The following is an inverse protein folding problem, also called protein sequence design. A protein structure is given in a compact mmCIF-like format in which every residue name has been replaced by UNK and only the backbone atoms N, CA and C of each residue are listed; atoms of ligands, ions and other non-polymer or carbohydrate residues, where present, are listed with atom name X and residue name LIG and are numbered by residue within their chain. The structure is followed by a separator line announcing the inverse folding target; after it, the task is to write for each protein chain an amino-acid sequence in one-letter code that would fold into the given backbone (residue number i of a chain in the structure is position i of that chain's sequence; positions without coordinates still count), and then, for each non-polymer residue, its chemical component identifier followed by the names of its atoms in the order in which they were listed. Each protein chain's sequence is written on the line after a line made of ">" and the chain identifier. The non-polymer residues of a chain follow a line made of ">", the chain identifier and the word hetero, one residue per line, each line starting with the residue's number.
data_IF_583283506103
#
_entry.id   IF_583283506103
#
_cell.length_a   1.000
_cell.length_b   1.000
_cell.length_c   1.000
_cell.angle_alpha   90.00
_cell.angle_beta   90.00
_cell.angle_gamma   90.00
#
_symmetry.space_group_name_H-M   'P 1'
#
loop_
_entity.id
_entity.type
_entity.pdbx_description
1 polymer ?
#
# COMPACT_ATOMS: atom_id res chain seq x y z
N UNK A 1 24.77 -12.18 -3.21
CA UNK A 1 25.21 -11.42 -4.20
C UNK A 1 24.62 -10.06 -4.73
N UNK A 2 24.27 -9.07 -4.08
CA UNK A 2 23.95 -7.53 -3.64
C UNK A 2 24.12 -6.88 -5.18
N UNK A 3 22.86 -7.40 -6.30
CA UNK A 3 22.94 -6.56 -7.42
C UNK A 3 22.77 -5.10 -6.82
N UNK A 4 23.62 -4.36 -7.65
CA UNK A 4 23.89 -2.57 -7.41
C UNK A 4 22.80 -2.30 -7.95
N UNK A 5 22.28 -0.82 -7.36
CA UNK A 5 21.36 -0.11 -7.59
C UNK A 5 21.25 0.49 -8.99
N UNK A 6 22.36 0.25 -9.67
CA UNK A 6 22.46 0.78 -10.76
C UNK A 6 21.53 0.30 -12.10
N UNK A 7 21.17 -1.22 -11.53
CA UNK A 7 20.27 -2.32 -12.61
C UNK A 7 19.09 -1.48 -12.87
N UNK A 8 18.18 -0.67 -11.83
CA UNK A 8 16.81 -0.38 -11.77
C UNK A 8 17.14 0.82 -12.86
N UNK A 9 17.88 1.79 -13.09
CA UNK A 9 18.31 3.19 -13.63
C UNK A 9 17.79 2.74 -15.15
N UNK A 10 18.23 1.62 -16.06
CA UNK A 10 17.53 1.19 -17.48
C UNK A 10 16.26 0.98 -17.36
N UNK A 11 15.40 0.86 -16.60
CA UNK A 11 14.05 0.82 -16.73
C UNK A 11 13.17 1.99 -18.23
N UNK A 12 13.28 1.62 -18.96
CA UNK A 12 11.83 1.99 -19.96
C UNK A 12 10.30 1.85 -19.35
N UNK A 13 9.92 3.13 -19.88
CA UNK A 13 8.46 2.88 -19.19
C UNK A 13 7.59 1.75 -20.42
N UNK A 14 7.32 0.75 -19.85
CA UNK A 14 6.05 0.21 -20.91
C UNK A 14 5.01 1.05 -21.86
N UNK A 15 4.72 0.05 -22.78
CA UNK A 15 3.66 0.86 -23.67
C UNK A 15 2.42 1.96 -22.87
N UNK A 16 2.34 3.02 -23.00
CA UNK A 16 1.79 3.83 -22.02
C UNK A 16 0.05 3.03 -22.21
N UNK A 17 -0.20 2.37 -23.25
CA UNK A 17 -1.77 2.01 -23.32
C UNK A 17 -2.40 1.43 -22.43
N UNK A 18 -3.40 1.90 -21.56
CA UNK A 18 -3.94 0.80 -20.37
C UNK A 18 -4.87 -0.47 -21.40
N UNK A 19 -5.33 -1.46 -20.53
CA UNK A 19 -5.66 -2.07 -21.57
C UNK A 19 -6.94 -1.62 -22.27
N UNK A 20 -7.18 -1.78 -23.70
CA UNK A 20 -8.49 -1.74 -24.62
C UNK A 20 -9.69 -1.73 -23.51
N UNK A 21 -10.74 -0.58 -23.36
CA UNK A 21 -11.88 -0.38 -22.82
C UNK A 21 -11.82 -0.92 -20.83
N UNK A 22 -10.71 -0.83 -20.56
CA UNK A 22 -10.72 -0.51 -18.95
C UNK A 22 -9.57 0.23 -18.78
N UNK A 23 -9.82 1.14 -17.31
CA UNK A 23 -8.73 1.97 -17.05
C UNK A 23 -7.77 1.40 -15.95
N UNK A 24 -7.01 1.40 -15.66
CA UNK A 24 -5.60 1.36 -14.73
C UNK A 24 -6.30 0.94 -13.39
N UNK A 25 -6.30 0.56 -12.68
CA UNK A 25 -6.24 0.25 -11.22
C UNK A 25 -5.47 1.18 -10.28
N UNK A 26 -6.27 1.98 -9.61
CA UNK A 26 -4.98 2.40 -8.33
C UNK A 26 -4.63 1.44 -7.52
N UNK A 27 -3.64 1.78 -6.61
CA UNK A 27 -2.80 0.96 -5.67
C UNK A 27 -2.75 1.50 -4.26
N UNK A 28 -3.28 1.05 -3.76
CA UNK A 28 -3.37 1.62 -2.09
C UNK A 28 -2.02 0.87 -1.11
N UNK A 29 -1.06 1.26 -1.16
CA UNK A 29 0.64 0.41 -0.69
C UNK A 29 0.56 1.05 0.41
N UNK A 30 1.67 0.56 1.48
CA UNK A 30 2.30 1.45 2.80
C UNK A 30 2.97 -0.41 3.56
N UNK A 31 3.56 0.46 4.20
CA UNK A 31 3.72 -0.76 5.11
C UNK A 31 3.02 -1.25 6.32
N UNK A 32 2.83 -2.72 6.66
CA UNK A 32 1.81 -2.90 7.34
C UNK A 32 1.47 -2.32 8.20
N UNK A 33 0.52 -1.90 9.38
CA UNK A 33 0.01 -0.74 9.99
C UNK A 33 -0.03 0.30 10.07
N UNK A 34 0.66 0.58 8.98
CA UNK A 34 0.51 2.17 8.51
C UNK A 34 -1.35 2.46 8.42
N UNK A 35 -2.37 2.03 8.25
CA UNK A 35 -3.49 2.42 8.75
C UNK A 35 -4.36 1.98 7.14
N UNK A 36 -3.80 1.71 6.37
CA UNK A 36 -4.37 0.93 5.01
C UNK A 36 -5.65 0.52 5.08
N UNK A 37 -6.19 -0.32 6.16
CA UNK A 37 -7.53 -1.00 6.73
C UNK A 37 -8.58 -0.02 6.87
N UNK A 38 -8.20 1.23 7.59
CA UNK A 38 -8.94 2.23 7.89
C UNK A 38 -9.30 3.33 6.44
N UNK A 39 -8.26 3.28 5.29
CA UNK A 39 -8.59 4.07 4.89
C UNK A 39 -9.18 3.38 3.36
N UNK A 40 -8.92 2.44 3.18
CA UNK A 40 -9.76 1.32 2.59
C UNK A 40 -11.10 1.07 2.83
N UNK A 41 -11.58 1.35 4.35
CA UNK A 41 -12.85 1.27 4.71
C UNK A 41 -13.40 2.88 3.92
N UNK A 42 -12.93 3.50 4.07
CA UNK A 42 -13.12 5.35 3.79
C UNK A 42 -13.44 4.52 2.33
N UNK A 43 -12.25 4.94 1.45
CA UNK A 43 -12.28 4.31 -0.03
C UNK A 43 -13.88 3.34 -0.17
N UNK A 44 -14.28 2.55 0.56
CA UNK A 44 -15.45 1.39 -0.09
C UNK A 44 -16.62 2.27 0.23
N UNK A 45 -17.03 3.31 1.19
CA UNK A 45 -18.06 4.24 0.94
C UNK A 45 -18.17 5.27 0.40
N UNK A 46 -17.64 5.40 -0.75
CA UNK A 46 -17.27 6.14 -1.62
C UNK A 46 -18.11 5.28 -3.11
N UNK A 47 -19.31 6.03 -3.65
CA UNK A 47 -20.38 4.66 -4.63
C UNK A 47 -19.24 4.29 -5.72
N UNK A 48 -18.72 5.58 -6.51
CA UNK A 48 -17.72 5.33 -7.50
C UNK A 48 -16.46 3.92 -7.70
N UNK A 49 -16.03 3.95 -6.38
CA UNK A 49 -14.86 3.05 -5.96
C UNK A 49 -15.43 1.41 -5.92
N UNK A 50 -14.42 0.24 -6.33
CA UNK A 50 -14.71 -0.95 -5.99
C UNK A 50 -12.97 -1.22 -5.34
N UNK A 51 -12.78 -1.45 -3.94
CA UNK A 51 -11.36 -2.21 -3.28
C UNK A 51 -11.27 -3.51 -3.27
N UNK A 52 -10.41 -3.63 -3.93
CA UNK A 52 -9.82 -5.05 -3.09
C UNK A 52 -8.83 -5.25 -1.96
N UNK A 53 -8.93 -6.40 -1.22
CA UNK A 53 -8.27 -6.40 -0.28
C UNK A 53 -7.78 -8.07 -0.31
N UNK A 54 -6.54 -7.30 0.07
CA UNK A 54 -5.28 -7.66 0.15
C UNK A 54 -5.23 -9.30 -0.86
N UNK A 55 -6.00 -9.21 -2.02
CA UNK A 55 -6.02 -10.37 -3.15
C UNK A 55 -4.39 -10.06 -3.55
N UNK A 56 -4.23 -11.59 -4.19
CA UNK A 56 -2.65 -11.67 -4.23
C UNK A 56 -2.39 -11.95 -5.89
N UNK A 57 -3.14 -10.89 -6.65
CA UNK A 57 -3.06 -10.42 -7.93
C UNK A 57 -1.89 -9.72 -8.34
N UNK A 58 -1.54 -9.25 -7.96
CA UNK A 58 -0.42 -8.54 -8.59
C UNK A 58 1.14 -9.71 -7.88
N UNK A 59 1.09 -10.17 -6.74
CA UNK A 59 1.75 -10.65 -5.92
C UNK A 59 2.04 -12.31 -7.01
N UNK A 60 0.83 -12.75 -7.26
CA UNK A 60 1.29 -14.26 -8.69
C UNK A 60 1.79 -13.44 -9.95
N UNK A 61 1.34 -12.66 -10.64
CA UNK A 61 1.71 -12.43 -11.52
C UNK A 61 3.14 -11.69 -11.18
N UNK A 62 3.64 -11.40 -10.21
CA UNK A 62 5.34 -11.21 -9.65
C UNK A 62 6.38 -12.38 -9.58
N UNK A 63 5.25 -13.39 -9.01
CA UNK A 63 5.97 -14.76 -8.64
C UNK A 63 6.17 -15.57 -10.18
N UNK A 64 5.35 -15.39 -11.30
CA UNK A 64 5.50 -16.23 -12.49
C UNK A 64 6.29 -15.51 -13.15
N UNK A 65 6.69 -14.25 -12.78
CA UNK A 65 7.87 -13.71 -13.75
C UNK A 65 9.64 -13.85 -13.05
N UNK A 66 9.48 -14.13 -12.07
CA UNK A 66 11.11 -14.79 -10.94
C UNK A 66 11.34 -13.57 -10.68
N UNK A 67 12.42 -12.83 -11.50
CA UNK A 67 13.26 -11.60 -11.10
C UNK A 67 12.83 -10.81 -11.91
N UNK A 68 13.44 -9.69 -10.82
CA UNK A 68 13.25 -8.41 -11.05
C UNK A 68 13.62 -8.05 -13.55
N UNK A 69 14.92 -8.49 -14.03
CA UNK A 69 14.96 -8.56 -15.25
C UNK A 69 14.11 -9.09 -16.11
N UNK A 70 13.55 -10.04 -15.59
CA UNK A 70 12.06 -10.77 -16.64
C UNK A 70 11.45 -9.72 -17.01
N UNK A 71 10.98 -8.44 -15.25
CA UNK A 71 9.47 -7.22 -15.80
C UNK A 71 10.23 -6.07 -16.74
N UNK A 72 11.69 -6.40 -16.35
CA UNK A 72 12.70 -4.96 -17.43
C UNK A 72 12.37 -5.50 -18.67
N UNK A 73 12.64 -6.74 -19.76
CA UNK A 73 12.21 -7.21 -20.37
C UNK A 73 11.57 -7.42 -21.23
N UNK A 74 9.82 -7.64 -20.34
CA UNK A 74 8.58 -7.75 -20.88
C UNK A 74 8.22 -7.36 -22.44
N UNK A 75 7.73 -7.22 -23.43
CA UNK A 75 7.47 -6.91 -24.89
C UNK A 75 6.25 -6.13 -24.57
N UNK A 76 5.58 -6.08 -25.78
CA UNK A 76 4.43 -5.40 -25.36
C UNK A 76 3.15 -6.44 -25.62
N UNK A 77 3.36 -7.34 -26.05
CA UNK A 77 1.96 -8.59 -25.93
C UNK A 77 2.20 -9.25 -24.65
N UNK A 78 3.15 -9.38 -24.00
CA UNK A 78 3.50 -9.93 -22.89
C UNK A 78 3.26 -9.15 -21.57
N UNK A 79 3.35 -7.94 -21.87
CA UNK A 79 2.50 -6.86 -20.82
C UNK A 79 0.93 -6.73 -21.32
N UNK A 80 0.54 -7.21 -22.21
CA UNK A 80 -1.00 -6.95 -22.71
C UNK A 80 -1.81 -8.33 -22.32
N UNK A 81 -0.75 -9.26 -22.39
CA UNK A 81 -1.21 -10.97 -21.39
C UNK A 81 -1.58 -10.99 -20.03
N UNK A 82 -0.14 -10.36 -19.54
CA UNK A 82 -0.29 -9.74 -18.09
C UNK A 82 -1.52 -9.05 -17.14
N UNK A 83 -1.78 -8.02 -18.59
CA UNK A 83 -2.81 -7.26 -17.88
C UNK A 83 -4.19 -7.72 -18.14
N UNK A 84 -4.27 -8.57 -19.17
CA UNK A 84 -5.70 -9.31 -19.53
C UNK A 84 -5.72 -10.68 -18.17
N UNK A 85 -4.38 -10.97 -18.07
CA UNK A 85 -4.48 -11.92 -16.14
C UNK A 85 -5.15 -11.34 -15.02
N UNK A 86 -4.53 -10.29 -14.78
CA UNK A 86 -5.14 -9.19 -14.01
C UNK A 86 -6.40 -9.61 -13.59
N UNK A 87 -7.30 -8.54 -15.13
CA UNK A 87 -8.35 -8.49 -14.91
C UNK A 87 -9.44 -9.51 -14.97
N UNK A 88 -8.79 -10.51 -15.54
CA UNK A 88 -9.51 -11.97 -15.78
C UNK A 88 -9.54 -12.52 -13.84
N UNK A 89 -8.85 -12.40 -13.84
CA UNK A 89 -8.27 -12.90 -11.80
C UNK A 89 -9.30 -11.72 -11.23
N UNK A 90 -8.90 -10.52 -11.58
CA UNK A 90 -9.97 -9.62 -10.43
C UNK A 90 -11.29 -9.92 -10.95
N UNK A 91 -12.23 -10.12 -12.00
CA UNK A 91 -13.44 -10.58 -12.45
C UNK A 91 -13.66 -11.79 -11.65
N UNK A 92 -12.97 -12.56 -11.72
CA UNK A 92 -13.22 -14.18 -10.87
C UNK A 92 -13.23 -13.53 -9.84
N UNK A 93 -12.23 -13.07 -8.73
CA UNK A 93 -12.25 -13.11 -7.56
C UNK A 93 -12.91 -12.06 -6.38
N UNK A 94 -12.97 -10.83 -7.53
CA UNK A 94 -14.26 -9.64 -6.79
C UNK A 94 -14.35 -8.71 -7.88
N UNK A 95 -15.67 -9.30 -8.76
CA UNK A 95 -16.16 -8.52 -10.16
C UNK A 95 -15.99 -7.47 -9.71
N UNK A 96 -15.99 -6.26 -10.12
CA UNK A 96 -16.35 -4.37 -9.71
C UNK A 96 -17.86 -4.55 -10.84
N UNK A 97 -18.47 -3.34 -10.30
CA UNK A 97 -19.58 -3.19 -10.98
C UNK A 97 -19.18 -2.10 -12.32
N UNK A 98 -19.69 -1.95 -13.15
CA UNK A 98 -19.66 -0.93 -14.56
C UNK A 98 -19.16 0.25 -13.95
N UNK A 99 -18.33 0.88 -14.23
CA UNK A 99 -17.80 2.29 -14.23
C UNK A 99 -17.28 2.82 -13.05
N UNK A 100 -16.91 1.93 -11.98
CA UNK A 100 -16.15 1.85 -10.77
C UNK A 100 -14.47 1.97 -10.61
N UNK A 101 -13.79 2.96 -10.34
CA UNK A 101 -12.57 2.50 -9.95
C UNK A 101 -12.15 1.66 -9.27
N UNK A 102 -11.07 0.53 -9.95
CA UNK A 102 -10.90 -0.54 -9.24
C UNK A 102 -9.70 0.04 -8.10
N UNK A 103 -9.45 -0.01 -6.87
CA UNK A 103 -8.46 -0.15 -5.97
C UNK A 103 -7.76 -1.20 -5.42
N UNK A 104 -6.24 -1.76 -5.85
CA UNK A 104 -5.78 -2.91 -5.17
C UNK A 104 -5.42 -2.61 -3.82
N UNK A 105 -5.86 -2.66 -2.89
CA UNK A 105 -5.23 -2.44 -1.61
C UNK A 105 -4.79 -3.69 -1.34
N UNK A 106 -3.33 -3.33 -1.42
CA UNK A 106 -1.96 -4.61 -0.31
C UNK A 106 -0.91 -4.00 -0.24
N UNK A 107 -0.94 -3.71 1.03
CA UNK A 107 0.27 -2.43 1.93
C UNK A 107 1.28 -3.29 1.33
N UNK A 108 1.36 -4.63 1.26
CA UNK A 108 3.42 -5.54 0.54
C UNK A 108 3.26 -4.93 -1.11
N UNK A 109 2.22 -4.73 -1.63
CA UNK A 109 2.45 -4.50 -2.99
C UNK A 109 3.48 -2.85 -3.51
N UNK A 110 3.53 -2.18 -2.31
CA UNK A 110 5.29 -1.28 -2.21
C UNK A 110 6.62 -2.29 -3.17
N UNK A 111 6.52 -3.13 -2.47
CA UNK A 111 7.79 -3.52 -2.69
C UNK A 111 7.84 -4.06 -4.69
N UNK A 112 6.68 -3.94 -4.96
CA UNK A 112 6.09 -4.65 -6.34
C UNK A 112 5.78 -3.50 -7.44
N UNK A 113 6.69 -2.08 -7.17
CA UNK A 113 6.42 -0.74 -7.62
C UNK A 113 6.80 -0.68 -9.27
N UNK A 114 8.34 -1.40 -9.82
CA UNK A 114 8.39 -1.86 -10.86
C UNK A 114 7.49 -2.75 -11.78
N UNK A 115 6.84 -3.56 -11.17
CA UNK A 115 5.93 -4.33 -12.02
C UNK A 115 4.85 -3.31 -12.78
N UNK A 116 4.01 -3.00 -11.16
CA UNK A 116 3.04 -2.06 -11.56
C UNK A 116 2.87 -1.14 -12.33
N UNK A 117 4.61 -0.19 -12.41
CA UNK A 117 4.52 0.62 -13.71
C UNK A 117 4.56 0.22 -14.75
N UNK A 118 5.41 -0.87 -15.00
CA UNK A 118 5.38 -1.82 -16.03
C UNK A 118 4.26 -2.56 -16.81
N UNK A 119 3.02 -2.71 -15.83
CA UNK A 119 1.35 -2.91 -16.69
C UNK A 119 1.04 -1.87 -16.26
N UNK A 120 0.89 -1.41 -15.81
CA UNK A 120 -0.20 -0.02 -15.39
C UNK A 120 0.84 1.62 -15.49
N UNK A 121 1.21 2.11 -16.16
CA UNK A 121 2.54 2.87 -16.53
C UNK A 121 1.63 4.67 -16.37
N UNK A 122 0.20 5.04 -16.03
CA UNK A 122 -0.40 5.65 -15.23
C UNK A 122 -1.41 5.49 -14.51
N UNK A 123 -1.23 4.22 -13.48
CA UNK A 123 -1.59 4.14 -12.19
C UNK A 123 -1.56 4.72 -11.46
N UNK A 124 -2.62 5.52 -10.18
CA UNK A 124 -2.45 6.30 -9.01
C UNK A 124 -1.77 5.42 -7.91
N UNK A 125 -1.32 5.80 -7.14
CA UNK A 125 -0.27 4.96 -6.07
C UNK A 125 -0.90 5.91 -4.73
N UNK A 126 -1.81 5.19 -3.81
CA UNK A 126 -1.53 6.06 -3.05
C UNK A 126 -0.72 5.43 -1.33
N UNK A 127 -0.24 6.33 -1.07
CA UNK A 127 1.15 5.63 -0.21
C UNK A 127 0.52 5.69 1.53
N UNK A 128 -0.23 4.93 2.37
CA UNK A 128 -0.56 5.20 3.47
C UNK A 128 0.91 5.33 4.50
N UNK A 129 1.04 6.39 4.92
CA UNK A 129 2.30 6.70 5.95
C UNK A 129 1.75 6.66 7.45
N UNK A 130 2.44 6.36 8.48
CA UNK A 130 2.59 6.27 9.66
C UNK A 130 3.79 6.19 10.20
N UNK A 131 4.09 6.97 11.66
CA UNK A 131 5.29 6.75 12.43
C UNK A 131 6.15 5.99 12.31
N UNK A 132 7.39 5.47 11.88
CA UNK A 132 8.24 4.26 11.75
C UNK A 132 8.42 3.57 12.87
N UNK A 133 8.42 4.27 14.18
CA UNK A 133 8.66 3.34 15.34
C UNK A 133 6.83 2.95 15.99
N UNK A 134 6.08 4.08 15.57
CA UNK A 134 4.78 2.65 15.85
C UNK A 134 4.22 2.01 14.88
N UNK A 135 4.55 2.03 13.54
CA UNK A 135 4.49 1.04 12.72
C UNK A 135 5.31 -0.69 13.26
N UNK A 136 6.21 -0.11 12.90
CA UNK A 136 7.79 -1.42 13.22
C UNK A 136 7.15 -2.03 14.87
N UNK A 137 6.77 -1.35 15.99
CA UNK A 137 5.81 -1.65 17.43
C UNK A 137 4.74 -2.55 16.86
N UNK A 138 3.86 -1.89 16.48
CA UNK A 138 2.46 -2.54 16.36
C UNK A 138 2.44 -3.50 15.31
N UNK A 139 3.90 -3.98 13.92
CA UNK A 139 4.34 -5.42 13.49
C UNK A 139 4.70 -6.34 14.33
N UNK A 140 5.31 -6.12 15.05
CA UNK A 140 5.98 -6.82 16.34
C UNK A 140 4.73 -6.75 17.38
N UNK A 141 3.55 -6.25 17.83
CA UNK A 141 2.80 -6.50 18.69
C UNK A 141 1.55 -7.52 17.88
N UNK A 142 1.76 -7.35 16.79
CA UNK A 142 0.41 -8.52 16.34
C UNK A 142 0.59 -9.66 15.98
N UNK A 143 -0.17 -10.14 15.99
CA UNK A 143 -0.19 -11.85 15.79
C UNK A 143 -0.83 -12.00 14.07
N UNK A 144 0.26 -12.30 13.47
CA UNK A 144 -0.03 -12.39 12.31
C UNK A 144 -0.21 -13.62 12.01
N UNK A 145 -0.85 -14.13 10.57
CA UNK A 145 -0.67 -15.50 10.15
C UNK A 145 0.72 -15.92 9.80
N UNK A 146 1.41 -16.45 9.98
CA UNK A 146 2.49 -17.33 8.91
C UNK A 146 3.16 -16.93 8.05
N UNK A 147 3.48 -16.25 7.34
CA UNK A 147 4.08 -16.08 6.14
C UNK A 147 5.39 -15.46 5.81
N UNK A 148 6.22 -15.98 5.14
CA UNK A 148 7.72 -15.44 4.87
C UNK A 148 7.86 -14.12 5.02
N UNK A 149 7.10 -13.39 4.78
CA UNK A 149 7.31 -11.76 4.82
C UNK A 149 6.95 -11.72 5.98
N UNK A 150 5.92 -11.84 7.39
CA UNK A 150 5.60 -11.98 8.08
C UNK A 150 6.60 -12.34 9.54
N UNK A 151 7.37 -13.08 8.79
CA UNK A 151 7.96 -14.24 9.87
C UNK A 151 9.35 -13.07 10.22
N UNK A 152 9.71 -12.07 9.55
CA UNK A 152 10.48 -10.74 9.77
C UNK A 152 10.26 -9.85 10.92
N UNK A 153 8.43 -10.52 11.55
CA UNK A 153 8.42 -9.30 12.49
C UNK A 153 8.10 -10.03 13.80
N UNK A 154 8.67 -11.25 14.10
CA UNK A 154 8.56 -12.13 14.93
C UNK A 154 9.76 -11.22 16.08
N UNK A 155 10.62 -10.69 16.10
CA UNK A 155 11.38 -9.64 17.22
C UNK A 155 11.60 -8.12 16.09
N UNK A 156 11.59 -7.40 17.40
CA UNK A 156 12.10 -5.87 16.47
C UNK A 156 13.02 -5.47 15.95
N UNK A 157 14.15 -6.20 16.57
CA UNK A 157 15.46 -5.84 15.06
C UNK A 157 15.65 -6.39 13.91
N UNK A 158 14.47 -7.37 13.82
CA UNK A 158 14.08 -7.46 12.38
C UNK A 158 13.29 -7.11 11.86
N UNK A 159 12.36 -6.63 12.45
CA UNK A 159 11.02 -5.73 11.77
C UNK A 159 11.93 -4.74 11.53
N UNK A 160 12.54 -3.61 12.33
CA UNK A 160 13.05 -2.42 12.32
C UNK A 160 13.89 -2.69 10.54
N UNK A 161 15.13 -3.49 10.69
CA UNK A 161 15.36 -3.86 9.49
C UNK A 161 15.08 -3.98 7.99
N UNK A 162 13.49 -5.14 8.18
CA UNK A 162 12.55 -4.79 7.03
C UNK A 162 11.79 -3.74 6.72
N UNK A 163 11.69 -2.61 7.56
CA UNK A 163 11.27 -1.68 7.70
C UNK A 163 11.90 -0.98 6.82
N UNK A 164 13.43 -0.66 6.99
CA UNK A 164 14.51 -0.14 6.36
C UNK A 164 15.05 -0.11 5.09
N UNK A 165 14.89 -1.55 4.61
CA UNK A 165 14.95 -2.48 3.19
C UNK A 165 14.01 -2.11 2.43
N UNK A 166 12.57 -1.97 2.91
CA UNK A 166 11.38 -2.10 1.87
C UNK A 166 11.29 -0.31 1.57
N UNK A 167 11.33 0.87 2.84
CA UNK A 167 11.49 1.96 2.21
C UNK A 167 12.60 2.56 1.46
N UNK A 168 13.57 1.89 1.69
CA UNK A 168 14.95 2.33 0.73
C UNK A 168 14.75 1.91 -0.70
N UNK A 169 14.02 0.69 -0.48
CA UNK A 169 13.72 0.20 -2.24
C UNK A 169 12.48 1.26 -2.72
N UNK A 170 11.74 1.57 -2.14
CA UNK A 170 10.50 2.34 -2.55
C UNK A 170 10.78 3.72 -2.75
N UNK A 171 12.20 4.02 -2.09
CA UNK A 171 12.52 5.94 -2.41
C UNK A 171 13.49 5.41 -3.70
N UNK A 172 14.13 4.16 -3.70
CA UNK A 172 15.20 3.61 -4.82
C UNK A 172 14.23 3.97 -6.32
N UNK A 173 13.15 2.91 -5.98
CA UNK A 173 12.03 2.84 -7.32
C UNK A 173 11.51 4.15 -7.53
N UNK A 174 10.98 4.88 -6.32
CA UNK A 174 10.43 6.32 -7.19
C UNK A 174 11.55 7.24 -7.53
N UNK A 175 13.08 7.45 -7.10
CA UNK A 175 13.75 7.79 -7.67
C UNK A 175 13.98 7.71 -9.43
N UNK A 176 13.30 6.82 -10.11
CA UNK A 176 14.01 6.12 -10.85
C UNK A 176 12.74 5.95 -12.32
N UNK A 177 11.42 5.78 -11.59
CA UNK A 177 10.13 5.37 -12.30
C UNK A 177 9.10 6.56 -12.13
N UNK A 178 8.93 7.22 -12.86
CA UNK A 178 7.70 8.23 -13.18
C UNK A 178 6.53 7.80 -12.79
N UNK A 179 6.24 7.59 -11.26
CA UNK A 179 5.04 7.31 -10.54
C UNK A 179 4.11 8.13 -9.86
N UNK A 180 3.23 8.35 -10.00
CA UNK A 180 2.15 9.20 -10.00
C UNK A 180 1.86 8.97 -8.26
N UNK A 181 2.05 9.83 -7.20
CA UNK A 181 1.95 9.23 -5.97
C UNK A 181 1.15 9.99 -5.01
N UNK A 182 0.28 9.70 -4.37
CA UNK A 182 -0.41 10.50 -3.19
C UNK A 182 -0.30 9.72 -1.50
N UNK A 183 0.42 10.68 -1.15
CA UNK A 183 1.00 10.52 0.26
C UNK A 183 -0.33 10.55 1.48
N UNK A 184 -0.68 9.96 2.08
CA UNK A 184 -1.48 9.97 2.90
C UNK A 184 -0.70 9.48 4.85
N UNK A 185 -1.10 10.34 5.43
CA UNK A 185 -0.43 10.32 6.67
C UNK A 185 -1.73 9.51 7.64
N UNK A 186 -1.61 8.75 8.62
CA UNK A 186 -2.59 7.88 8.79
C UNK A 186 -2.73 9.02 10.44
N UNK A 187 -1.66 9.74 10.93
CA UNK A 187 -1.64 10.57 12.15
C UNK A 187 -3.09 11.65 11.74
N UNK A 188 -2.51 12.63 10.19
CA UNK A 188 -3.45 13.49 10.46
C UNK A 188 -5.19 12.51 9.81
N UNK A 189 -5.01 11.58 9.11
CA UNK A 189 -6.03 11.13 8.75
C UNK A 189 -7.08 11.15 10.14
N UNK A 190 -6.91 10.83 10.85
CA UNK A 190 -7.46 10.24 12.25
C UNK A 190 -7.76 11.87 13.11
N UNK A 191 -6.72 12.68 13.04
CA UNK A 191 -7.26 14.47 13.60
C UNK A 191 -8.73 14.92 12.74
N UNK A 192 -7.99 14.96 11.20
CA UNK A 192 -8.92 15.15 10.08
C UNK A 192 -9.58 14.33 9.30
N UNK A 193 -10.44 13.73 9.12
CA UNK A 193 -10.49 12.47 8.15
C UNK A 193 -11.12 13.29 6.71
N UNK A 194 -11.80 14.09 6.61
CA UNK A 194 -12.42 14.47 5.47
C UNK A 194 -11.60 15.54 4.99
N UNK A 195 -10.47 16.72 6.12
CA UNK A 195 -9.82 17.41 5.47
C UNK A 195 -8.43 16.53 4.83
N UNK A 196 -7.98 15.28 5.40
CA UNK A 196 -6.97 14.49 4.77
C UNK A 196 -7.56 13.74 3.53
N UNK A 197 -8.51 13.00 3.59
CA UNK A 197 -9.41 12.57 2.49
C UNK A 197 -9.71 12.96 1.42
N UNK A 198 -10.11 14.39 1.31
CA UNK A 198 -10.51 15.14 0.31
C UNK A 198 -10.03 15.61 -0.97
N UNK A 199 -8.23 15.42 -0.42
CA UNK A 199 -7.62 15.81 -1.75
C UNK A 199 -6.93 14.56 -2.21
N UNK A 200 -7.37 13.41 -1.30
CA UNK A 200 -7.25 11.80 -2.21
C UNK A 200 -8.22 11.67 -3.50
N UNK A 201 -9.43 12.23 -3.22
CA UNK A 201 -10.42 12.42 -3.97
C UNK A 201 -9.97 12.99 -5.38
N UNK A 202 -9.68 13.82 -4.69
CA UNK A 202 -9.28 14.85 -6.29
C UNK A 202 -8.30 14.42 -6.83
N UNK A 203 -7.55 13.77 -6.36
CA UNK A 203 -6.23 13.07 -6.73
C UNK A 203 -6.74 11.54 -7.81
N UNK A 204 -7.32 10.98 -6.74
CA UNK A 204 -8.36 9.46 -8.22
C UNK A 204 -9.43 10.39 -8.73
N UNK A 205 -9.78 11.34 -9.19
CA UNK A 205 -10.30 12.19 -9.98
C UNK A 205 -12.38 12.15 -9.51
N UNK A 206 -11.89 11.70 -8.38
CA UNK A 206 -13.27 11.36 -8.05
C UNK A 206 -14.09 12.62 -7.39
N UNK A 207 -15.24 12.59 -7.43
CA UNK A 207 -15.80 13.31 -6.61
C UNK A 207 -16.52 13.53 -4.87
N UNK A 208 -16.05 14.30 -4.35
CA UNK A 208 -16.18 14.33 -2.50
C UNK A 208 -17.58 13.66 -2.33
N UNK A 209 -17.88 12.33 -1.78
CA UNK A 209 -19.37 12.03 -1.19
C UNK A 209 -19.10 11.78 0.51
N UNK A 210 -19.97 12.75 1.39
CA UNK A 210 -19.79 12.47 2.69
C UNK A 210 -19.86 11.19 3.50
N UNK A 211 -20.96 10.21 2.19
CA UNK A 211 -21.06 8.94 3.05
C UNK A 211 -19.72 8.15 2.82
N UNK A 212 -19.07 8.46 2.23
CA UNK A 212 -17.36 7.78 2.50
C UNK A 212 -16.99 8.38 3.92
N UNK A 213 -16.77 8.80 4.82
CA UNK A 213 -16.73 9.44 5.66
C UNK A 213 -17.47 8.58 7.20
N UNK A 214 -18.53 7.61 6.50
CA UNK A 214 -19.19 6.60 7.51
C UNK A 214 -18.22 5.54 7.06
N UNK A 215 -17.53 5.80 7.74
CA UNK A 215 -16.52 3.82 7.88
C UNK A 215 -17.13 3.13 8.62
N UNK A 216 -17.67 3.03 9.84
CA UNK A 216 -17.77 2.46 10.66
C UNK A 216 -19.44 1.53 10.50
N UNK A 217 -20.35 2.20 9.40
CA UNK A 217 -21.10 2.13 8.75
C UNK A 217 -20.65 1.08 7.51
N UNK A 218 -19.44 1.60 6.84
CA UNK A 218 -19.24 0.94 5.33
C UNK A 218 -18.62 -0.47 6.41
N UNK A 219 -17.77 -0.42 7.30
CA UNK A 219 -17.33 -1.63 7.81
C UNK A 219 -18.50 -2.63 8.41
N UNK A 220 -19.29 -2.43 9.05
CA UNK A 220 -20.57 -2.90 9.15
C UNK A 220 -20.83 -3.90 7.99
N UNK A 221 -21.71 -2.98 7.36
CA UNK A 221 -21.53 -3.47 5.95
C UNK A 221 -20.91 -4.57 5.24
N UNK A 222 -19.56 -4.59 5.36
CA UNK A 222 -18.80 -5.49 4.74
C UNK A 222 -18.68 -6.18 5.38
N UNK A 223 -19.09 -6.83 6.64
CA UNK A 223 -18.95 -7.35 7.55
C UNK A 223 -17.31 -8.49 7.83
N UNK A 224 -17.28 -9.64 7.68
CA UNK A 224 -15.83 -10.02 7.92
C UNK A 224 -15.36 -9.44 7.24
N UNK A 225 -14.21 -8.34 7.71
CA UNK A 225 -12.38 -7.84 7.34
C UNK A 225 -11.53 -8.90 7.77
N UNK A 226 -10.93 -9.46 6.59
CA UNK A 226 -9.59 -10.43 6.68
C UNK A 226 -8.55 -9.97 7.45
N UNK A 227 -8.51 -9.00 7.70
CA UNK A 227 -7.23 -7.84 8.55
C UNK A 227 -7.08 -7.96 9.62
N UNK A 228 -5.87 -8.28 10.38
CA UNK A 228 -6.10 -7.75 12.18
C UNK A 228 -6.46 -6.55 12.38
N UNK A 229 -6.50 -5.82 11.50
CA UNK A 229 -6.84 -4.24 12.03
C UNK A 229 -8.04 -4.41 11.88
N UNK A 230 -9.07 -5.11 11.92
CA UNK A 230 -10.26 -5.28 12.10
C UNK A 230 -11.76 -4.81 12.85
N UNK A 231 -11.15 -5.01 14.43
CA UNK A 231 -11.46 -4.54 15.33
C UNK A 231 -11.05 -3.34 15.82
N UNK A 232 -10.24 -2.58 15.09
CA UNK A 232 -9.83 -1.31 15.39
C UNK A 232 -10.43 -0.18 14.54
N UNK A 233 -10.61 -0.88 13.18
CA UNK A 233 -12.10 -0.23 12.00
C UNK A 233 -13.11 -0.24 12.82
N UNK A 234 -13.35 -1.32 13.30
CA UNK A 234 -15.43 -0.98 14.20
C UNK A 234 -15.42 -0.10 15.27
N UNK A 235 -14.55 0.43 15.99
CA UNK A 235 -14.26 1.65 16.83
C UNK A 235 -14.30 2.53 16.27
N UNK A 236 -15.10 3.54 16.96
CA UNK A 236 -14.46 5.49 16.86
C UNK A 236 -12.74 5.45 16.58
N UNK A 237 -12.86 6.25 15.82
CA UNK A 237 -11.65 6.80 15.52
C UNK A 237 -10.39 7.52 16.61
N UNK A 238 -9.74 6.82 17.28
CA UNK A 238 -9.14 7.36 18.47
C UNK A 238 -7.58 7.33 18.35
N UNK A 239 -7.21 8.52 18.90
CA UNK A 239 -5.85 9.33 18.73
C UNK A 239 -5.15 7.99 19.40
N UNK A 240 -5.05 7.02 20.25
CA UNK A 240 -4.34 6.46 21.42
C UNK A 240 -3.52 5.25 20.67
N UNK A 241 -3.42 5.13 19.33
CA UNK A 241 -2.88 4.85 18.26
C UNK A 241 -1.14 5.43 18.29
N UNK A 242 -1.33 7.08 18.13
CA UNK A 242 -0.83 7.42 17.93
C UNK A 242 0.52 8.23 18.98
N UNK A 243 1.78 7.89 19.13
CA UNK A 243 2.68 7.88 19.48
C UNK A 243 2.71 6.40 20.54
N UNK A 244 2.14 5.94 20.36
CA UNK A 244 2.44 4.15 21.39
C UNK A 244 3.40 4.21 21.56
N UNK A 245 4.48 4.28 20.53
CA UNK A 245 5.95 3.44 21.05
C UNK A 245 6.42 4.34 21.94
N UNK A 246 6.48 5.25 22.84
CA UNK A 246 6.95 5.95 23.26
C UNK A 246 6.50 5.22 24.74
N UNK A 247 5.82 5.09 25.00
CA UNK A 247 5.82 3.71 26.07
C UNK A 247 6.53 2.44 26.12
N UNK A 248 7.43 2.39 25.64
CA UNK A 248 8.12 1.50 24.61
C UNK A 248 9.73 1.74 24.55
N UNK A 249 9.39 3.03 24.63
CA UNK A 249 11.08 3.82 24.27
C UNK A 249 12.45 2.72 24.43
N UNK A 250 12.29 2.13 26.19
CA UNK A 250 13.23 1.66 26.37
C UNK A 250 14.04 -0.12 25.48
N UNK A 251 12.58 -0.56 25.36
CA UNK A 251 12.85 -1.79 24.59
C UNK A 251 13.24 -1.40 23.22
N UNK A 252 12.83 -0.23 22.64
CA UNK A 252 12.85 0.33 21.38
C UNK A 252 14.46 0.63 21.22
N UNK A 253 15.12 1.40 21.61
CA UNK A 253 16.39 1.76 22.13
C UNK A 253 17.14 1.58 20.86
N UNK A 254 17.26 0.02 20.85
CA UNK A 254 18.27 -0.57 20.25
C UNK A 254 17.94 -0.64 18.93
N UNK A 255 16.75 -0.05 18.29
CA UNK A 255 16.55 -0.17 16.82
C UNK A 255 16.55 1.61 16.28
N UNK A 256 16.20 1.94 17.53
CA UNK A 256 15.76 3.97 16.92
C UNK A 256 16.82 4.10 16.25
N UNK A 257 18.23 3.60 16.06
CA UNK A 257 18.95 4.45 15.47
C UNK A 257 18.78 3.88 13.85
N UNK A 258 18.31 3.00 13.15
CA UNK A 258 17.44 2.06 12.33
C UNK A 258 16.52 3.15 11.71
N UNK A 259 15.71 2.89 12.61
CA UNK A 259 14.45 4.45 12.47
C UNK A 259 14.57 5.74 12.59
N UNK A 260 15.06 5.99 13.03
CA UNK A 260 15.38 8.11 13.01
C UNK A 260 15.80 8.44 11.92
N UNK A 261 16.27 7.95 10.29
CA UNK A 261 16.77 8.67 9.34
C UNK A 261 15.62 8.26 8.97
N UNK A 262 14.50 7.54 9.14
CA UNK A 262 13.07 7.30 8.23
C UNK A 262 12.02 8.68 8.97
N UNK A 263 11.78 8.76 10.72
CA UNK A 263 11.49 9.29 10.67
C UNK A 263 11.47 10.54 10.27
N UNK A 264 12.95 11.11 10.65
CA UNK A 264 13.15 12.15 10.01
C UNK A 264 12.82 12.56 8.56
N UNK A 265 13.00 12.24 7.54
CA UNK A 265 12.83 12.07 6.02
C UNK A 265 11.64 12.19 5.87
N UNK A 266 10.64 10.86 6.80
CA UNK A 266 9.22 11.00 6.33
C UNK A 266 8.83 12.41 7.09
N UNK A 267 9.19 13.31 7.90
CA UNK A 267 8.71 14.54 8.51
C UNK A 267 8.18 14.35 9.77
N UNK A 268 8.52 13.14 10.28
CA UNK A 268 8.09 12.83 11.77
C UNK A 268 9.07 13.51 12.85
N UNK A 269 8.74 13.17 14.45
CA UNK A 269 9.90 13.28 15.52
C UNK A 269 9.68 12.24 16.31
N UNK A 270 10.67 11.84 16.68
CA UNK A 270 10.94 11.31 18.07
C UNK A 270 10.81 11.87 19.45
#
# INVERSE_FOLDING_TARGET
>A
PTRRSSDLADWAPGPSSPPKGRPSPAFLVGFPRSGTTLLDTILMGHSATHVLEELPIIENLGKSLGDIDQIRTLDADRIDALRAQYFADLDRLAPAASGQMVIDKNPLSMVRLPLIHRLFPDAKIILALRHPCDVVLSCYMQNFKPTEAMASFLDLPNASRTYDRIFSYWEHCRSILPVNVHELRYEAMIEDVAGTTRPLFDFLGLEWEETALDHQKTAVKRGYIRTPSYAQVMEPIYASASGRWKRYEAQMREILPILEPWVQRLGYRL
#
